data_IF_594926681903
#
_entry.id   IF_594926681903
#
_cell.length_a   1.000
_cell.length_b   1.000
_cell.length_c   1.000
_cell.angle_alpha   90.00
_cell.angle_beta   90.00
_cell.angle_gamma   90.00
#
_symmetry.space_group_name_H-M   'P 1'
#
loop_
_entity.id
_entity.type
_entity.pdbx_description
1 polymer ?
#
# COMPACT_ATOMS: atom_id res chain seq x y z
N UNK A 1 -5.06 -38.03 -6.99
CA UNK A 1 -5.31 -36.57 -8.24
C UNK A 1 -5.89 -35.51 -7.62
N UNK A 2 -6.73 -35.91 -6.87
CA UNK A 2 -7.31 -34.30 -5.72
C UNK A 2 -6.28 -33.48 -4.99
N UNK A 3 -5.29 -34.22 -3.98
CA UNK A 3 -4.59 -33.93 -2.87
C UNK A 3 -3.42 -32.71 -3.24
N UNK A 4 -3.07 -33.24 -4.79
CA UNK A 4 -1.82 -32.11 -5.51
C UNK A 4 -2.80 -31.26 -5.82
N UNK A 5 -3.80 -31.26 -6.47
CA UNK A 5 -4.71 -29.89 -6.52
C UNK A 5 -4.83 -29.23 -5.47
N UNK A 6 -5.28 -29.78 -4.43
CA UNK A 6 -5.30 -28.77 -2.84
C UNK A 6 -4.18 -28.25 -1.85
N UNK A 7 -3.02 -29.32 -2.50
CA UNK A 7 -1.86 -28.70 -1.86
C UNK A 7 -1.35 -27.77 -2.71
N UNK A 8 -1.97 -27.72 -4.15
CA UNK A 8 -1.19 -26.00 -4.97
C UNK A 8 -2.13 -25.22 -5.04
N UNK A 9 -3.27 -25.53 -4.76
CA UNK A 9 -4.63 -24.82 -4.51
C UNK A 9 -4.26 -23.43 -3.10
N UNK A 10 -3.66 -24.09 -2.06
CA UNK A 10 -3.38 -23.89 -0.70
C UNK A 10 -1.38 -23.00 -0.97
N UNK A 11 -1.04 -23.34 -1.28
CA UNK A 11 0.75 -22.60 -1.95
C UNK A 11 0.31 -21.77 -2.50
N UNK A 12 -0.27 -21.65 -3.42
CA UNK A 12 -0.83 -20.40 -4.54
C UNK A 12 -1.24 -19.63 -3.75
N UNK A 13 -2.30 -19.58 -2.93
CA UNK A 13 -3.14 -18.26 -1.67
C UNK A 13 -2.18 -17.94 -0.60
N UNK A 14 -1.22 -18.55 -0.49
CA UNK A 14 -0.20 -18.60 0.58
C UNK A 14 1.15 -17.64 0.27
N UNK A 15 1.59 -17.79 -0.90
CA UNK A 15 2.09 -17.16 -1.76
C UNK A 15 1.64 -16.01 -2.48
N UNK A 16 0.59 -16.26 -2.96
CA UNK A 16 -0.47 -14.80 -2.84
C UNK A 16 -0.44 -13.44 -1.64
N UNK A 17 -0.83 -14.28 -0.42
CA UNK A 17 -0.43 -13.65 0.43
C UNK A 17 0.53 -13.03 1.04
N UNK A 18 1.73 -13.65 1.23
CA UNK A 18 3.25 -13.36 1.33
C UNK A 18 3.81 -12.49 0.00
N UNK A 19 3.50 -12.48 -1.04
CA UNK A 19 3.73 -11.75 -2.12
C UNK A 19 3.33 -9.95 -1.72
N UNK A 20 1.37 -10.02 -1.26
CA UNK A 20 1.08 -8.53 -0.65
C UNK A 20 1.70 -8.50 0.45
N UNK A 21 2.03 -8.74 1.60
CA UNK A 21 2.35 -8.81 2.92
C UNK A 21 3.85 -7.88 2.76
N UNK A 22 4.86 -8.63 1.52
CA UNK A 22 5.88 -8.36 1.30
C UNK A 22 6.03 -6.73 0.35
N UNK A 23 4.96 -6.52 -0.77
CA UNK A 23 4.51 -5.34 -0.98
C UNK A 23 3.70 -4.13 -0.29
N UNK A 24 3.31 -4.50 0.84
CA UNK A 24 3.30 -3.85 1.92
C UNK A 24 3.97 -3.20 2.61
N UNK A 25 5.10 -3.69 2.91
CA UNK A 25 5.90 -3.46 3.69
C UNK A 25 7.45 -2.82 3.02
N UNK A 26 7.47 -3.27 1.60
CA UNK A 26 8.02 -2.02 0.89
C UNK A 26 7.69 -0.83 0.37
N UNK A 27 6.27 -0.59 0.79
CA UNK A 27 5.24 0.42 0.69
C UNK A 27 5.40 1.98 1.81
N UNK A 28 5.70 0.65 3.20
CA UNK A 28 5.56 1.21 4.43
C UNK A 28 7.08 1.51 4.40
N UNK A 29 8.31 1.00 4.04
CA UNK A 29 9.46 1.14 4.35
C UNK A 29 9.91 2.60 3.08
N UNK A 30 8.83 2.97 1.74
CA UNK A 30 8.99 3.78 1.04
C UNK A 30 8.48 5.06 1.85
N UNK A 31 7.80 4.78 2.47
CA UNK A 31 7.27 6.12 3.60
C UNK A 31 7.98 6.66 4.37
N UNK A 32 8.85 5.67 5.54
CA UNK A 32 10.04 5.91 6.29
C UNK A 32 10.87 6.67 5.98
N UNK A 33 11.30 6.17 4.68
CA UNK A 33 12.57 6.77 4.15
C UNK A 33 12.29 8.03 3.93
N UNK A 34 11.70 8.87 4.73
CA UNK A 34 11.85 10.27 4.50
C UNK A 34 11.31 11.36 2.72
N UNK A 35 10.77 10.23 1.92
CA UNK A 35 10.51 10.80 0.89
C UNK A 35 9.62 12.50 0.75
N UNK A 36 10.31 13.16 -0.01
CA UNK A 36 9.06 13.99 -0.28
C UNK A 36 7.73 14.14 -0.28
N UNK A 37 6.82 15.37 0.38
CA UNK A 37 5.51 14.26 0.43
C UNK A 37 4.88 13.86 -0.95
N UNK A 38 4.99 14.63 -2.27
CA UNK A 38 4.31 13.72 -3.24
C UNK A 38 4.91 12.83 -3.24
N UNK A 39 6.12 12.04 -3.02
CA UNK A 39 6.38 10.65 -3.38
C UNK A 39 5.44 9.38 -1.70
N UNK A 40 5.53 10.22 -0.93
CA UNK A 40 4.78 9.54 0.46
C UNK A 40 3.48 9.72 -0.33
N UNK A 41 2.90 10.27 -0.52
CA UNK A 41 1.40 10.47 -0.76
C UNK A 41 1.02 9.39 -2.02
N UNK A 42 1.94 8.84 -3.08
CA UNK A 42 1.94 8.03 -4.08
C UNK A 42 2.49 6.84 -3.38
N UNK A 43 2.98 6.59 -2.35
CA UNK A 43 3.10 4.84 -1.52
C UNK A 43 2.19 5.02 -0.59
N UNK A 44 1.64 5.69 0.29
CA UNK A 44 0.31 5.61 0.63
C UNK A 44 -0.63 4.92 -0.27
N UNK A 45 -0.83 5.41 -1.41
CA UNK A 45 -2.18 4.94 -2.73
C UNK A 45 -1.92 3.34 -2.57
N UNK A 46 -0.36 2.82 -2.84
CA UNK A 46 0.02 1.73 -3.53
C UNK A 46 0.20 0.81 -2.18
N UNK A 47 0.27 0.96 -1.33
CA UNK A 47 0.42 0.53 0.05
C UNK A 47 -1.01 0.35 0.57
N UNK A 48 -1.93 1.43 0.80
CA UNK A 48 -3.56 1.25 0.95
C UNK A 48 -4.18 0.34 0.04
N UNK A 49 -3.77 0.59 -1.29
CA UNK A 49 -4.61 -0.72 -2.27
C UNK A 49 -4.13 -2.02 -2.22
N UNK A 50 -3.10 -2.45 -1.85
CA UNK A 50 -2.32 -3.87 -1.31
C UNK A 50 -2.83 -3.99 -0.20
N UNK A 51 -3.19 -3.56 1.20
CA UNK A 51 -3.80 -3.79 2.02
C UNK A 51 -5.61 -4.02 1.78
N UNK A 52 -5.67 -3.07 1.00
CA UNK A 52 -7.03 -3.48 0.52
C UNK A 52 -7.55 -4.83 0.02
N UNK A 53 -6.64 -4.90 -0.82
CA UNK A 53 -6.73 -6.46 -1.44
C UNK A 53 -6.38 -7.70 -0.64
N UNK A 54 -5.67 -7.41 0.49
CA UNK A 54 -5.36 -8.58 1.55
C UNK A 54 -6.86 -8.89 2.14
N UNK A 55 -7.30 -7.67 2.42
CA UNK A 55 -8.30 -7.85 3.79
C UNK A 55 -9.61 -8.37 3.06
N UNK A 56 -9.49 -8.25 1.01
CA UNK A 56 -10.70 -8.97 0.45
C UNK A 56 -10.41 -10.36 0.25
N UNK A 57 -9.53 -10.61 0.33
CA UNK A 57 -9.08 -12.32 0.32
C UNK A 57 -9.04 -12.58 1.29
N UNK A 58 -9.48 -12.34 2.48
CA UNK A 58 -10.10 -13.16 3.94
C UNK A 58 -11.30 -12.77 3.83
N UNK A 59 -12.03 -12.12 2.83
CA UNK A 59 -13.65 -12.14 3.25
C UNK A 59 -14.24 -11.06 3.94
N UNK A 60 -13.53 -10.24 4.64
CA UNK A 60 -13.65 -9.10 4.64
C UNK A 60 -13.89 -7.90 3.77
N UNK A 61 -14.35 -7.93 2.72
CA UNK A 61 -14.47 -6.85 2.12
C UNK A 61 -15.51 -5.52 2.10
N UNK A 62 -16.28 -5.54 3.10
CA UNK A 62 -16.81 -4.08 3.46
C UNK A 62 -15.83 -3.75 4.29
N UNK A 63 -15.71 -4.53 5.51
CA UNK A 63 -14.18 -3.97 6.08
C UNK A 63 -13.08 -3.08 6.22
N UNK A 64 -12.94 -3.72 5.07
CA UNK A 64 -11.77 -3.40 3.98
C UNK A 64 -12.12 -2.23 3.39
N UNK A 65 -12.98 -2.20 2.48
CA UNK A 65 -13.32 -0.94 2.04
C UNK A 65 -13.94 0.44 2.64
N UNK A 66 -14.03 -0.03 3.64
CA UNK A 66 -14.56 1.19 4.76
C UNK A 66 -13.02 2.51 5.17
N UNK A 67 -12.18 1.11 5.92
CA UNK A 67 -10.82 1.41 6.24
C UNK A 67 -9.58 1.71 5.26
N UNK A 68 -10.39 1.08 4.09
CA UNK A 68 -9.47 1.81 2.62
C UNK A 68 -9.68 3.10 2.50
N UNK A 69 -11.10 3.70 2.58
CA UNK A 69 -11.55 4.63 2.37
C UNK A 69 -11.26 5.90 2.91
N UNK A 70 -11.60 5.50 4.22
CA UNK A 70 -11.15 6.75 5.50
C UNK A 70 -9.03 6.77 5.66
N UNK A 71 -8.80 5.67 5.17
CA UNK A 71 -6.91 6.31 5.13
C UNK A 71 -6.70 6.88 3.94
N UNK A 72 -7.14 6.23 2.97
CA UNK A 72 -6.58 7.00 1.84
C UNK A 72 -6.99 8.43 1.73
N UNK A 73 -8.45 8.57 1.59
CA UNK A 73 -9.10 9.84 1.85
C UNK A 73 -8.76 11.19 3.09
N UNK A 74 -8.73 10.34 4.62
CA UNK A 74 -7.94 11.12 5.18
C UNK A 74 -6.24 11.93 4.74
N UNK A 75 -5.51 10.80 4.54
CA UNK A 75 -4.53 10.87 4.61
C UNK A 75 -3.50 11.72 3.31
N UNK A 76 -4.38 11.20 2.12
CA UNK A 76 -4.27 11.80 1.05
C UNK A 76 -4.98 13.72 1.19
N UNK A 77 -5.60 13.95 1.77
CA UNK A 77 -6.00 15.70 1.82
C UNK A 77 -5.14 16.05 2.92
N UNK A 78 -4.55 15.64 4.05
CA UNK A 78 -3.61 15.79 4.66
C UNK A 78 -2.37 16.54 3.84
N UNK A 79 -1.58 14.89 3.09
CA UNK A 79 -0.48 15.10 2.28
C UNK A 79 -0.58 16.29 1.19
N UNK A 80 -2.11 16.38 0.95
CA UNK A 80 -2.15 17.29 -0.63
C UNK A 80 -2.22 18.77 0.15
N UNK A 81 -2.50 18.97 1.23
CA UNK A 81 -2.24 20.35 2.17
C UNK A 81 -0.97 20.81 2.99
N UNK A 82 -0.32 19.63 2.81
CA UNK A 82 1.23 19.34 3.38
C UNK A 82 1.94 19.70 1.91
N UNK A 83 1.85 19.11 0.93
CA UNK A 83 2.43 19.25 -0.42
C UNK A 83 2.33 20.76 -0.89
N UNK A 84 1.11 21.28 -0.71
CA UNK A 84 1.03 22.76 -1.41
C UNK A 84 1.95 23.80 -0.60
N UNK A 85 1.88 23.60 0.88
CA UNK A 85 2.60 24.51 2.25
C UNK A 85 4.45 24.51 1.87
N UNK A 86 4.31 23.37 1.50
CA UNK A 86 5.86 22.86 1.02
C UNK A 86 6.26 22.62 -0.17
N UNK A 87 5.77 23.13 -1.29
CA UNK A 87 6.22 23.57 -2.32
C UNK A 87 7.68 24.38 -2.34
N UNK A 88 8.54 23.74 -2.23
CA UNK A 88 10.15 24.11 -2.46
C UNK A 88 10.55 24.19 -3.98
N UNK A 89 11.42 24.56 -4.59
CA UNK A 89 11.20 24.64 -6.05
C UNK A 89 11.88 23.70 -6.53
N UNK A 90 12.74 22.59 -5.74
CA UNK A 90 13.43 21.37 -6.06
C UNK A 90 12.70 20.10 -5.23
N UNK A 91 12.08 19.88 -6.02
CA UNK A 91 11.33 17.94 -5.36
C UNK A 91 12.95 17.41 -4.96
N UNK A 92 13.40 17.12 -4.08
CA UNK A 92 14.43 15.95 -3.47
C UNK A 92 13.71 14.72 -4.43
N UNK A 93 14.17 13.83 -5.28
CA UNK A 93 13.62 12.54 -5.64
C UNK A 93 14.75 11.63 -5.00
N UNK A 94 14.05 10.59 -4.78
CA UNK A 94 14.90 9.67 -4.72
C UNK A 94 16.20 8.91 -4.77
N UNK A 95 16.56 9.77 -6.19
CA UNK A 95 17.81 9.21 -6.61
C UNK A 95 18.78 10.39 -7.09
N UNK A 96 18.58 12.08 -5.91
CA UNK A 96 19.80 12.67 -6.05
C UNK A 96 21.04 12.12 -5.39
N UNK A 97 21.98 12.02 -6.14
CA UNK A 97 23.40 11.77 -5.83
C UNK A 97 23.90 12.36 -5.17
#
# INVERSE_FOLDING_TARGET
>A
MSLVAVECCVEIMNNYIFVLSSLFLVGCLGLALKPSPIYGGLGLIVSGFVGCLMVLGFGGSFLGLIVFLIYLGGMLVVFGYTTAIATEEYPETWGSN
#
